data_IF_814112675935
#
_entry.id   IF_814112675935
#
_cell.length_a   1.000
_cell.length_b   1.000
_cell.length_c   1.000
_cell.angle_alpha   90.00
_cell.angle_beta   90.00
_cell.angle_gamma   90.00
#
_symmetry.space_group_name_H-M   'P 1'
#
loop_
_entity.id
_entity.type
_entity.pdbx_description
1 polymer ?
#
# COMPACT_ATOMS: atom_id res chain seq x y z
N UNK A 1 15.32 -7.26 -0.65
CA UNK A 1 14.47 -7.87 -1.17
C UNK A 1 12.90 -7.76 -0.87
N UNK A 2 13.12 -6.65 0.46
CA UNK A 2 11.79 -6.22 0.88
C UNK A 2 10.83 -5.48 0.35
N UNK A 3 11.43 -4.40 -0.73
CA UNK A 3 10.97 -3.73 -1.47
C UNK A 3 9.85 -4.51 -2.88
N UNK A 4 10.66 -5.15 -3.28
CA UNK A 4 9.82 -6.57 -3.53
C UNK A 4 8.92 -7.38 -3.54
N UNK A 5 8.53 -7.48 -2.44
CA UNK A 5 7.83 -8.19 -1.33
C UNK A 5 6.96 -7.59 -1.56
N UNK A 6 6.88 -5.91 -0.82
CA UNK A 6 5.85 -5.30 -0.85
C UNK A 6 5.20 -4.58 -1.81
N UNK A 7 5.86 -4.39 -3.02
CA UNK A 7 5.37 -3.70 -4.42
C UNK A 7 4.72 -5.27 -4.94
N UNK A 8 4.85 -6.59 -4.43
CA UNK A 8 3.61 -7.78 -5.25
C UNK A 8 2.36 -7.88 -4.19
N UNK A 9 2.38 -7.87 -2.99
CA UNK A 9 1.73 -7.33 -2.13
C UNK A 9 0.89 -6.04 -2.75
N UNK A 10 1.47 -5.37 -2.78
CA UNK A 10 0.28 -4.42 -2.99
C UNK A 10 0.19 -4.50 -5.00
N UNK A 11 0.62 -5.20 -5.49
CA UNK A 11 0.08 -5.74 -6.90
C UNK A 11 -0.96 -6.95 -6.86
N UNK A 12 -0.82 -7.82 -5.64
CA UNK A 12 -1.87 -8.53 -5.38
C UNK A 12 -3.12 -7.76 -4.48
N UNK A 13 -3.31 -6.95 -3.36
CA UNK A 13 -4.12 -5.87 -3.45
C UNK A 13 -4.98 -5.22 -4.77
N UNK A 14 -3.97 -4.95 -5.55
CA UNK A 14 -4.55 -4.29 -6.86
C UNK A 14 -5.78 -4.94 -7.67
N UNK A 15 -5.23 -6.28 -7.37
CA UNK A 15 -5.89 -7.83 -8.41
C UNK A 15 -6.95 -7.95 -8.19
N UNK A 16 -7.19 -8.22 -6.47
CA UNK A 16 -8.25 -8.57 -5.73
C UNK A 16 -9.42 -7.79 -4.99
N UNK A 17 -9.02 -6.28 -5.69
CA UNK A 17 -10.08 -5.28 -5.38
C UNK A 17 -10.67 -5.36 -6.57
N UNK A 18 -10.14 -6.11 -7.74
CA UNK A 18 -10.97 -5.99 -9.18
C UNK A 18 -11.77 -7.76 -8.80
N UNK A 19 -11.22 -8.76 -8.20
CA UNK A 19 -12.37 -9.28 -7.79
C UNK A 19 -13.89 -9.50 -7.85
N UNK A 20 -14.08 -8.33 -6.95
CA UNK A 20 -15.68 -7.74 -7.08
C UNK A 20 -16.54 -8.02 -8.48
N UNK A 21 -15.65 -7.79 -9.34
CA UNK A 21 -16.14 -7.64 -10.65
C UNK A 21 -16.31 -8.94 -11.32
N UNK A 22 -15.98 -10.03 -10.88
CA UNK A 22 -15.88 -11.26 -11.33
C UNK A 22 -16.92 -12.25 -9.94
N UNK A 23 -17.92 -13.23 -11.32
CA UNK A 23 -19.20 -13.27 -10.48
C UNK A 23 -18.72 -14.67 -9.83
N UNK A 24 -17.47 -15.19 -9.55
CA UNK A 24 -17.60 -16.53 -9.85
C UNK A 24 -16.61 -16.17 -7.62
N UNK A 25 -16.37 -15.25 -7.29
CA UNK A 25 -15.79 -14.87 -6.20
C UNK A 25 -16.82 -14.33 -5.03
N UNK A 26 -16.64 -14.71 -4.38
CA UNK A 26 -17.76 -13.97 -3.10
C UNK A 26 -17.06 -12.75 -2.54
N UNK A 27 -17.58 -11.44 -2.85
CA UNK A 27 -17.22 -10.27 -2.21
C UNK A 27 -17.02 -9.88 -1.21
N UNK A 28 -17.67 -10.15 -0.08
CA UNK A 28 -16.69 -10.76 1.12
C UNK A 28 -15.74 -11.26 1.73
N UNK A 29 -15.26 -12.12 0.73
CA UNK A 29 -13.75 -12.94 1.04
C UNK A 29 -13.24 -12.38 0.49
N UNK A 30 -13.01 -11.61 -0.67
CA UNK A 30 -12.66 -10.27 -1.39
C UNK A 30 -12.25 -9.60 -1.12
N UNK A 31 -13.06 -8.69 -0.25
CA UNK A 31 -12.73 -7.88 0.71
C UNK A 31 -11.75 -8.13 1.90
N UNK A 32 -11.75 -8.99 2.18
CA UNK A 32 -10.80 -9.84 3.68
C UNK A 32 -9.45 -9.67 2.88
N UNK A 33 -9.18 -10.62 1.84
CA UNK A 33 -8.31 -10.71 1.60
C UNK A 33 -7.49 -9.46 0.49
N UNK A 34 -7.93 -8.48 -0.15
CA UNK A 34 -7.89 -7.35 -0.06
C UNK A 34 -6.77 -6.71 0.81
N UNK A 35 -8.01 -6.24 1.88
CA UNK A 35 -7.54 -5.74 3.25
C UNK A 35 -6.00 -5.96 3.72
N UNK A 36 -6.42 -7.81 3.84
CA UNK A 36 -4.88 -8.78 4.70
C UNK A 36 -4.08 -8.06 3.76
N UNK A 37 -4.15 -8.64 2.51
CA UNK A 37 -2.65 -8.16 1.64
C UNK A 37 -2.10 -6.82 1.44
N UNK A 38 -3.10 -5.97 1.46
CA UNK A 38 -2.82 -4.66 1.33
C UNK A 38 -2.17 -3.72 1.92
N UNK A 39 -2.64 -4.35 3.75
CA UNK A 39 -1.91 -3.78 5.11
C UNK A 39 -1.03 -4.59 5.19
N UNK A 40 -0.71 -6.32 4.56
CA UNK A 40 0.78 -6.38 4.58
C UNK A 40 1.64 -5.96 3.29
N UNK A 41 1.02 -5.67 2.63
CA UNK A 41 1.93 -4.98 1.98
C UNK A 41 2.76 -3.76 2.45
N UNK A 42 1.77 -2.83 2.71
CA UNK A 42 2.18 -1.29 2.94
C UNK A 42 2.85 -1.29 4.34
N UNK A 43 2.79 -2.57 5.41
CA UNK A 43 3.83 -2.63 6.80
C UNK A 43 5.34 -3.37 6.03
N UNK A 44 5.04 -4.21 5.20
CA UNK A 44 6.56 -4.29 4.41
C UNK A 44 7.82 -3.18 3.78
N UNK A 45 6.40 -2.31 3.31
CA UNK A 45 7.12 -1.01 2.79
C UNK A 45 7.60 0.07 3.63
N UNK A 46 6.81 -0.12 4.93
CA UNK A 46 7.30 1.01 5.95
C UNK A 46 8.75 0.34 6.62
N UNK A 47 8.47 -1.04 6.93
CA UNK A 47 10.01 -1.86 7.00
C UNK A 47 10.93 -1.39 6.22
N UNK A 48 11.03 -1.78 5.20
CA UNK A 48 11.69 -1.53 3.58
C UNK A 48 12.07 0.07 4.27
N UNK A 49 11.22 1.26 3.90
CA UNK A 49 11.66 2.30 4.49
C UNK A 49 12.35 2.71 5.39
N UNK A 50 12.42 2.18 6.54
CA UNK A 50 13.03 2.56 7.74
C UNK A 50 14.30 1.96 7.40
N UNK A 51 14.63 0.47 6.77
CA UNK A 51 16.12 0.01 6.74
C UNK A 51 16.55 0.40 5.94
N UNK A 52 16.19 0.79 4.76
CA UNK A 52 17.33 1.40 4.05
C UNK A 52 17.55 3.45 4.39
N UNK A 53 16.59 3.58 4.71
CA UNK A 53 17.30 4.87 5.59
C UNK A 53 18.33 5.37 6.12
N UNK A 54 18.12 4.10 6.89
CA UNK A 54 18.87 3.38 8.25
C UNK A 54 20.77 3.38 7.77
N UNK A 55 20.48 2.78 7.27
CA UNK A 55 21.41 1.58 6.50
C UNK A 55 22.46 2.28 5.22
N UNK A 56 21.44 2.64 4.52
CA UNK A 56 21.80 3.38 3.26
C UNK A 56 21.65 4.68 2.95
N UNK A 57 21.22 5.79 4.13
CA UNK A 57 20.88 7.21 4.11
C UNK A 57 19.79 7.57 2.97
N UNK A 58 19.69 6.48 2.23
CA UNK A 58 18.52 6.97 1.13
C UNK A 58 17.51 7.74 1.08
N UNK A 59 17.40 9.08 1.07
CA UNK A 59 16.11 10.09 1.69
C UNK A 59 14.99 9.82 0.54
N UNK A 60 15.45 9.34 -0.57
CA UNK A 60 13.93 9.27 -1.59
C UNK A 60 13.12 8.39 -0.95
N UNK A 61 13.51 7.29 -0.60
CA UNK A 61 12.33 5.93 0.30
C UNK A 61 11.53 6.53 1.27
N UNK A 62 11.71 8.06 2.05
CA UNK A 62 10.65 8.35 2.85
C UNK A 62 9.73 8.39 2.61
N UNK A 63 9.78 9.15 1.62
CA UNK A 63 8.20 9.55 0.98
C UNK A 63 7.02 8.13 0.78
N UNK A 64 7.61 7.18 0.97
CA UNK A 64 7.14 5.58 0.38
C UNK A 64 6.60 4.97 1.60
N UNK A 65 7.74 5.28 2.82
CA UNK A 65 7.14 5.12 4.21
C UNK A 65 5.68 5.96 4.75
N UNK A 66 6.17 6.87 4.70
CA UNK A 66 4.77 7.97 4.92
C UNK A 66 3.54 8.07 3.71
N UNK A 67 3.37 7.32 2.49
CA UNK A 67 2.66 6.79 2.39
C UNK A 67 1.62 5.62 2.78
N UNK A 68 3.18 4.94 2.72
CA UNK A 68 2.10 3.13 3.51
C UNK A 68 1.58 3.80 4.58
N UNK A 69 1.96 4.66 5.77
CA UNK A 69 1.53 4.50 6.70
C UNK A 69 0.06 5.37 6.38
N UNK A 70 -0.28 6.58 5.93
CA UNK A 70 -1.42 7.22 5.35
C UNK A 70 -2.16 5.64 4.74
N UNK A 71 -1.83 5.27 4.01
CA UNK A 71 -2.77 4.01 3.15
C UNK A 71 -3.77 3.30 4.44
N UNK A 72 -2.53 2.56 5.32
CA UNK A 72 -3.25 2.20 6.61
C UNK A 72 -4.19 2.75 7.80
N UNK A 73 -3.74 3.98 7.19
CA UNK A 73 -4.67 4.98 8.69
C UNK A 73 -6.14 5.27 8.07
N UNK A 74 -5.99 5.66 6.60
CA UNK A 74 -7.05 6.03 5.41
C UNK A 74 -7.78 4.65 5.51
N UNK A 75 -7.12 3.72 5.27
CA UNK A 75 -7.88 2.20 5.41
C UNK A 75 -9.16 2.21 6.14
N UNK A 76 -8.62 2.94 7.70
CA UNK A 76 -9.73 2.50 8.54
C UNK A 76 -11.57 3.00 8.19
N UNK A 77 -12.34 2.47 9.08
CA UNK A 77 -13.81 2.68 8.96
C UNK A 77 -13.92 4.09 8.72
N UNK A 78 -13.65 4.52 10.22
CA UNK A 78 -13.55 6.11 10.67
C UNK A 78 -13.20 7.08 9.99
N UNK A 79 -11.70 6.80 9.20
CA UNK A 79 -11.14 7.71 8.70
C UNK A 79 -12.09 7.63 7.06
N UNK A 80 -11.92 6.38 6.46
CA UNK A 80 -12.71 6.64 5.20
C UNK A 80 -13.90 6.76 4.76
N UNK A 81 -15.26 6.99 6.15
CA UNK A 81 -16.19 7.73 6.43
C UNK A 81 -15.86 9.04 6.10
N UNK A 82 -15.13 9.86 7.45
CA UNK A 82 -14.64 10.95 7.32
C UNK A 82 -14.55 11.96 5.57
N UNK A 83 -13.36 11.15 5.26
CA UNK A 83 -12.26 11.64 4.58
C UNK A 83 -12.65 10.45 3.18
N UNK A 84 -13.68 10.56 2.20
CA UNK A 84 -13.86 9.10 1.29
C UNK A 84 -12.83 9.17 0.55
N UNK A 85 -12.02 10.06 -0.29
CA UNK A 85 -10.94 10.43 -0.71
C UNK A 85 -9.11 9.81 -0.45
N UNK A 86 -9.28 10.49 0.79
CA UNK A 86 -7.85 10.20 1.23
C UNK A 86 -6.75 9.06 0.83
N UNK A 87 -7.71 8.00 1.18
CA UNK A 87 -7.31 6.68 1.12
C UNK A 87 -6.96 6.54 -0.41
N UNK A 88 -7.86 6.90 -1.38
CA UNK A 88 -7.28 7.43 -3.04
C UNK A 88 -5.93 7.63 -3.19
N UNK A 89 -5.99 8.82 -2.43
CA UNK A 89 -5.26 10.06 -3.00
C UNK A 89 -3.78 9.47 -1.82
N UNK A 90 -3.84 8.90 -0.71
CA UNK A 90 -2.63 8.05 -0.54
C UNK A 90 -2.67 6.67 -1.24
N UNK A 91 -2.92 6.25 -2.06
CA UNK A 91 -2.77 4.77 -3.03
C UNK A 91 -1.89 5.63 -4.03
N UNK A 92 -2.26 6.53 -4.60
CA UNK A 92 -1.88 7.33 -5.77
C UNK A 92 -0.24 8.11 -5.23
N UNK A 93 -0.50 8.38 -3.99
CA UNK A 93 0.92 9.32 -3.43
C UNK A 93 1.85 8.35 -3.46
N UNK A 94 1.37 7.13 -3.03
CA UNK A 94 2.61 5.93 -2.43
C UNK A 94 2.99 5.90 -3.87
N UNK A 95 2.10 5.51 -5.20
CA UNK A 95 2.87 4.74 -6.58
C UNK A 95 3.69 5.81 -7.10
N UNK A 96 3.52 7.22 -7.03
CA UNK A 96 3.82 8.58 -7.38
C UNK A 96 5.31 8.33 -6.57
N UNK A 97 5.68 7.89 -5.44
CA UNK A 97 6.62 7.97 -4.29
C UNK A 97 7.10 7.23 -4.72
N UNK A 98 6.63 5.43 -4.94
CA UNK A 98 7.75 4.59 -5.02
C UNK A 98 7.92 4.80 -6.44
N UNK A 99 7.40 4.99 -7.48
CA UNK A 99 8.09 5.43 -9.17
C UNK A 99 9.25 6.46 -8.74
N UNK A 100 9.28 7.64 -8.41
CA UNK A 100 10.46 8.59 -8.37
C UNK A 100 11.46 7.87 -7.43
N UNK A 101 11.23 7.43 -6.11
CA UNK A 101 12.58 6.54 -5.58
C UNK A 101 12.88 5.16 -6.41
N UNK A 102 12.16 4.60 -7.30
CA UNK A 102 12.88 3.57 -8.04
C UNK A 102 14.08 4.58 -9.43
N UNK A 103 13.30 5.73 -9.85
CA UNK A 103 13.75 6.40 -11.06
C UNK A 103 15.20 7.15 -10.45
N UNK A 104 15.58 7.47 -9.43
CA UNK A 104 16.30 8.06 -8.55
C UNK A 104 17.89 7.49 -8.31
#
# INVERSE_FOLDING_TARGET
MLHRLGSIFFLLAIITSFFKYFKFINNKLSLKIHLAIGTIGALSMIIYSVVDFIKDKEITILPVGLASILIILSGTNKVRKKYKWLHLISVIGFAGALAFHIIS
#
